data_IF_022919047106
#
_entry.id   IF_022919047106
#
_cell.length_a   1.000
_cell.length_b   1.000
_cell.length_c   1.000
_cell.angle_alpha   90.00
_cell.angle_beta   90.00
_cell.angle_gamma   90.00
#
_symmetry.space_group_name_H-M   'P 1'
#
loop_
_entity.id
_entity.type
_entity.pdbx_description
1 polymer ?
#
# COMPACT_ATOMS: atom_id res chain seq x y z
N UNK A 1 4.01 4.52 0.67
CA UNK A 1 2.71 3.22 0.81
C UNK A 1 1.71 2.80 -0.07
N UNK A 2 1.38 3.83 -1.06
CA UNK A 2 0.31 4.00 -1.83
C UNK A 2 1.05 2.94 -3.33
N UNK A 3 2.05 4.00 -3.84
CA UNK A 3 3.00 3.15 -4.34
C UNK A 3 3.54 1.76 -4.54
N UNK A 4 3.91 1.73 -2.88
CA UNK A 4 4.98 0.67 -2.58
C UNK A 4 4.35 -0.32 -2.26
N UNK A 5 2.63 -0.46 -2.46
CA UNK A 5 1.62 -1.44 -1.80
C UNK A 5 0.65 -2.16 -2.87
N UNK A 6 0.65 -1.08 -3.58
CA UNK A 6 -0.34 -0.72 -4.88
C UNK A 6 -1.68 -0.86 -4.14
N UNK A 7 -2.49 -0.58 -2.97
CA UNK A 7 -3.36 -0.61 -2.44
C UNK A 7 -4.69 0.97 -2.80
N UNK A 8 -5.75 0.24 -2.67
CA UNK A 8 -6.47 1.55 -2.91
C UNK A 8 -6.65 2.43 -1.85
N UNK A 9 -6.85 3.88 -2.36
CA UNK A 9 -6.74 5.11 -1.35
C UNK A 9 -7.93 4.59 0.22
N UNK A 10 -9.48 4.23 -0.26
CA UNK A 10 -9.84 3.36 0.97
C UNK A 10 -9.38 2.42 1.46
N UNK A 11 -8.58 1.26 0.89
CA UNK A 11 -7.93 0.46 2.05
C UNK A 11 -6.81 0.71 2.74
N UNK A 12 -5.87 2.22 2.01
CA UNK A 12 -4.91 2.55 2.86
C UNK A 12 -5.33 3.47 4.24
N UNK A 13 -6.53 4.02 3.96
CA UNK A 13 -6.85 4.94 5.61
C UNK A 13 -7.51 4.11 6.51
N UNK A 14 -8.17 2.51 6.13
CA UNK A 14 -8.49 1.84 6.70
C UNK A 14 -8.00 0.95 7.95
N UNK A 15 -6.24 0.95 7.44
CA UNK A 15 -5.25 0.08 7.71
C UNK A 15 -4.83 0.81 8.87
N UNK A 16 -4.61 -0.65 10.43
CA UNK A 16 -4.63 -0.27 11.87
C UNK A 16 -2.99 -0.77 11.82
N UNK A 17 -2.74 -0.48 13.15
CA UNK A 17 -1.47 -0.40 13.35
C UNK A 17 -0.97 -2.42 13.64
N UNK A 18 -2.13 -2.92 13.73
CA UNK A 18 -2.33 -4.08 14.20
C UNK A 18 -2.19 -4.97 12.81
N UNK A 19 -2.50 -4.18 11.76
CA UNK A 19 -2.55 -4.72 10.56
C UNK A 19 -1.00 -4.82 9.72
N UNK A 20 -0.58 -4.40 10.70
CA UNK A 20 1.46 -4.25 9.99
C UNK A 20 2.11 -5.78 10.72
N UNK A 21 3.03 -6.34 10.07
CA UNK A 21 3.50 -7.10 10.32
C UNK A 21 5.42 -6.69 10.12
N UNK A 22 5.62 -5.88 10.69
CA UNK A 22 6.96 -5.17 10.49
C UNK A 22 8.45 -6.03 9.99
N UNK A 23 8.24 -6.98 10.73
CA UNK A 23 8.92 -8.17 10.40
C UNK A 23 9.12 -8.71 9.75
N UNK A 24 8.13 -9.17 9.01
CA UNK A 24 7.61 -9.34 7.79
C UNK A 24 7.85 -8.88 6.41
N UNK A 25 7.57 -7.09 6.88
CA UNK A 25 7.19 -6.25 6.00
C UNK A 25 5.96 -6.55 5.35
N UNK A 26 4.91 -6.59 5.64
CA UNK A 26 3.57 -7.27 4.83
C UNK A 26 2.69 -6.16 6.00
N UNK A 27 1.27 -6.37 5.16
CA UNK A 27 0.62 -5.60 6.30
C UNK A 27 -1.18 -6.47 5.32
N UNK A 28 -1.99 -6.33 6.32
CA UNK A 28 -3.17 -7.13 6.29
C UNK A 28 -4.40 -6.02 5.45
N UNK A 29 -5.01 -6.11 4.31
CA UNK A 29 -5.53 -5.75 3.97
C UNK A 29 -6.97 -6.08 3.87
N UNK A 30 -8.10 -5.23 4.41
CA UNK A 30 -9.47 -5.36 4.41
C UNK A 30 -9.97 -4.70 3.07
N UNK A 31 -10.38 -5.86 1.92
CA UNK A 31 -10.59 -5.43 0.52
C UNK A 31 -12.51 -5.52 0.50
N UNK A 32 -12.67 -4.98 -0.50
CA UNK A 32 -14.30 -4.76 -0.54
C UNK A 32 -14.83 -6.57 -0.67
N UNK A 33 -16.10 -6.66 0.09
CA UNK A 33 -17.04 -7.76 0.56
C UNK A 33 -16.28 -8.56 1.77
N UNK A 34 -15.28 -7.84 2.31
CA UNK A 34 -14.52 -8.65 3.56
C UNK A 34 -13.43 -9.34 3.64
N UNK A 35 -13.22 -9.33 2.28
CA UNK A 35 -12.37 -10.33 1.64
C UNK A 35 -10.50 -9.59 2.24
N UNK A 36 -9.92 -10.64 3.04
CA UNK A 36 -8.63 -10.21 3.27
C UNK A 36 -7.54 -10.70 2.08
N UNK A 37 -7.14 -9.58 2.24
CA UNK A 37 -5.37 -10.01 1.14
C UNK A 37 -4.15 -9.74 2.12
N UNK A 38 -2.90 -10.22 1.64
CA UNK A 38 -1.99 -9.62 2.17
C UNK A 38 -0.93 -8.70 1.14
N UNK A 39 -0.73 -7.79 1.53
CA UNK A 39 0.19 -7.07 0.34
C UNK A 39 1.84 -6.91 1.12
N UNK A 40 2.68 -6.90 0.83
CA UNK A 40 4.38 -6.86 0.79
C UNK A 40 4.82 -5.15 0.32
N UNK A 41 5.51 -4.66 1.06
CA UNK A 41 6.45 -3.59 0.83
C UNK A 41 8.05 -3.43 1.14
N UNK A 42 8.39 -2.88 1.01
CA UNK A 42 10.11 -2.72 0.39
C UNK A 42 10.96 -1.82 1.74
N UNK A 43 12.49 -1.94 1.57
CA UNK A 43 12.92 -0.84 2.94
C UNK A 43 12.39 0.23 2.72
N UNK A 44 12.11 0.61 1.77
CA UNK A 44 12.19 2.43 1.70
C UNK A 44 10.65 3.20 2.17
N UNK A 45 9.65 2.16 2.07
CA UNK A 45 8.40 2.45 2.81
C UNK A 45 8.56 1.98 3.83
N UNK A 46 9.10 0.92 4.75
CA UNK A 46 9.88 0.62 6.16
C UNK A 46 10.32 2.04 6.25
N UNK A 47 11.29 2.64 6.16
CA UNK A 47 11.95 3.72 6.18
C UNK A 47 11.05 4.80 6.68
N UNK A 48 10.46 5.08 5.94
CA UNK A 48 9.53 6.32 6.19
C UNK A 48 8.20 6.00 7.48
N UNK A 49 8.17 4.64 7.26
CA UNK A 49 7.02 4.14 7.83
C UNK A 49 7.66 4.55 9.45
N UNK A 50 9.03 4.28 9.78
CA UNK A 50 9.56 4.16 10.79
C UNK A 50 9.39 5.40 11.29
N UNK A 51 9.81 6.73 10.78
CA UNK A 51 10.16 8.13 10.38
C UNK A 51 8.87 8.62 11.14
N UNK A 52 8.05 8.58 10.41
CA UNK A 52 6.31 8.32 10.25
C UNK A 52 5.65 7.85 12.00
N UNK A 53 5.95 6.81 12.04
CA UNK A 53 5.74 5.99 13.81
C UNK A 53 6.23 6.71 14.67
N UNK A 54 7.73 6.78 14.84
CA UNK A 54 8.36 7.57 15.79
C UNK A 54 7.85 9.00 16.32
N UNK A 55 7.79 9.76 15.13
CA UNK A 55 7.90 11.26 15.39
C UNK A 55 6.16 11.41 15.00
N UNK A 56 5.75 11.46 13.85
CA UNK A 56 4.27 12.45 13.28
C UNK A 56 3.20 11.66 13.85
N UNK A 57 3.18 10.66 13.61
CA UNK A 57 2.42 9.81 14.37
C UNK A 57 1.86 9.77 16.06
N UNK A 58 2.77 10.20 16.62
CA UNK A 58 3.04 10.17 18.00
C UNK A 58 2.59 11.65 18.59
N UNK A 59 2.60 12.69 18.21
CA UNK A 59 2.41 14.03 17.89
C UNK A 59 0.49 13.78 17.61
N UNK A 60 0.40 13.33 16.20
CA UNK A 60 -1.24 12.94 16.41
C UNK A 60 -1.71 12.57 17.03
N UNK A 61 -1.29 11.40 17.68
CA UNK A 61 -2.70 10.21 18.27
C UNK A 61 -2.97 10.53 19.56
N UNK A 62 -3.58 12.12 19.84
CA UNK A 62 -4.23 12.41 20.81
C UNK A 62 -5.59 12.02 20.97
N UNK A 63 -5.91 10.91 20.44
CA UNK A 63 -7.47 10.39 20.41
C UNK A 63 -7.00 8.97 21.10
N UNK A 64 -5.80 8.25 21.10
CA UNK A 64 -5.36 6.92 21.09
C UNK A 64 -5.79 6.28 19.82
N UNK A 65 -6.04 6.69 18.69
CA UNK A 65 -6.61 6.47 17.44
C UNK A 65 -5.44 4.82 17.10
N UNK A 66 -6.66 3.65 17.03
CA UNK A 66 -5.72 2.51 16.66
C UNK A 66 -5.53 2.59 14.57
N UNK A 67 -6.06 3.61 14.24
CA UNK A 67 -5.66 3.66 12.62
C UNK A 67 -4.10 3.94 12.21
N UNK A 68 -3.50 3.52 11.34
CA UNK A 68 -2.17 3.97 10.37
C UNK A 68 -2.04 5.55 11.13
N UNK A 69 -2.94 6.02 9.86
CA UNK A 69 -2.54 7.52 9.09
C UNK A 69 -3.74 8.16 9.90
N UNK A 70 -3.54 9.02 10.37
CA UNK A 70 -4.13 9.95 11.39
C UNK A 70 -4.01 11.36 10.49
N UNK A 71 -5.85 12.19 10.96
CA UNK A 71 -5.50 13.29 10.60
C UNK A 71 -5.08 14.17 11.93
N UNK A 72 -4.80 16.17 11.69
CA UNK A 72 -4.63 16.45 12.54
C UNK A 72 -4.90 16.81 13.66
N UNK A 73 -6.65 16.10 13.61
CA UNK A 73 -7.48 16.35 15.08
C UNK A 73 -7.17 14.95 15.94
N UNK A 74 -6.30 13.74 14.77
CA UNK A 74 -5.80 12.48 16.22
C UNK A 74 -6.86 11.14 15.74
N UNK A 75 -7.82 11.65 14.75
CA UNK A 75 -8.80 10.47 14.25
C UNK A 75 -8.34 10.27 12.88
N UNK A 76 -8.76 8.97 11.98
CA UNK A 76 -8.38 8.41 10.91
C UNK A 76 -8.31 9.78 9.67
N UNK A 77 -7.23 9.25 8.74
CA UNK A 77 -7.37 10.29 7.53
C UNK A 77 -8.16 9.81 6.39
N UNK A 78 -8.57 11.15 6.50
CA UNK A 78 -9.86 10.89 4.89
C UNK A 78 -9.16 10.76 3.55
N UNK A 79 -9.84 9.99 2.62
CA UNK A 79 -9.38 9.74 1.03
C UNK A 79 -9.21 11.25 0.67
N UNK A 80 -9.92 11.85 0.76
CA UNK A 80 -9.88 13.88 0.29
C UNK A 80 -8.82 14.07 0.79
N UNK A 81 -8.65 14.13 2.17
CA UNK A 81 -6.95 14.76 2.37
C UNK A 81 -5.64 14.07 1.98
N UNK A 82 -6.07 13.00 1.57
CA UNK A 82 -4.60 12.13 1.00
C UNK A 82 -4.38 12.87 -0.01
N UNK A 83 -5.64 12.21 -1.12
CA UNK A 83 -5.46 13.24 -2.63
C UNK A 83 -4.66 14.57 -2.25
N UNK A 84 -5.70 15.78 -1.28
CA UNK A 84 -4.74 16.48 -1.32
C UNK A 84 -3.19 16.97 -1.08
N UNK A 85 -2.77 15.67 -0.38
CA UNK A 85 -1.75 15.60 0.26
C UNK A 85 -0.47 15.14 -1.11
N UNK A 86 -0.86 14.50 -1.90
CA UNK A 86 -0.51 14.25 -3.04
C UNK A 86 -0.74 15.10 -3.93
N UNK A 87 -1.61 15.91 -4.64
CA UNK A 87 -1.70 17.44 -5.28
C UNK A 87 -0.65 18.32 -4.20
N UNK A 88 -0.47 18.39 -3.31
CA UNK A 88 0.24 19.03 -2.54
C UNK A 88 2.03 18.98 -2.72
N UNK A 89 2.31 17.52 -2.95
CA UNK A 89 3.61 16.83 -3.56
C UNK A 89 3.92 17.28 -5.04
N UNK A 90 3.01 17.12 -6.17
CA UNK A 90 3.19 17.51 -7.34
C UNK A 90 3.22 18.51 -7.82
N UNK A 91 2.81 20.11 -6.59
CA UNK A 91 3.05 21.15 -6.60
C UNK A 91 4.35 21.74 -6.36
N UNK A 92 4.97 20.79 -5.08
CA UNK A 92 6.30 20.89 -4.75
C UNK A 92 7.46 20.69 -5.34
N UNK A 93 6.92 19.42 -6.32
CA UNK A 93 8.01 18.77 -6.96
C UNK A 93 8.03 19.31 -8.47
N UNK A 94 7.49 20.31 -8.49
CA UNK A 94 6.94 21.37 -9.96
C UNK A 94 7.13 20.20 -11.17
N UNK A 95 6.40 19.47 -11.06
CA UNK A 95 5.78 18.38 -11.86
C UNK A 95 4.66 18.83 -12.62
N UNK A 96 4.92 18.81 -14.20
CA UNK A 96 3.73 19.29 -15.29
C UNK A 96 2.50 18.13 -15.55
N UNK A 97 2.17 17.16 -14.57
CA UNK A 97 1.28 16.09 -14.72
C UNK A 97 0.45 16.04 -13.39
N UNK A 98 -0.76 15.21 -13.32
CA UNK A 98 -1.44 15.01 -12.68
C UNK A 98 -1.45 13.62 -12.06
N UNK A 99 -0.75 13.65 -10.95
CA UNK A 99 -0.92 11.98 -9.96
C UNK A 99 -1.98 12.13 -8.98
N UNK A 100 -2.53 10.75 -9.42
CA UNK A 100 -3.38 10.33 -8.18
C UNK A 100 -3.05 9.35 -7.40
N UNK A 101 -3.99 8.57 -6.56
CA UNK A 101 -4.05 7.39 -5.78
C UNK A 101 -3.94 6.00 -7.35
N UNK A 102 -5.21 6.50 -7.91
CA UNK A 102 -5.12 5.45 -9.45
C UNK A 102 -3.65 5.57 -9.95
N UNK A 103 -3.07 6.46 -10.48
CA UNK A 103 -1.98 6.71 -11.32
C UNK A 103 -0.80 5.49 -10.17
N UNK A 104 -1.23 6.18 -8.94
CA UNK A 104 0.16 5.62 -8.23
C UNK A 104 -0.06 3.78 -8.26
N UNK A 105 -1.11 3.44 -8.39
CA UNK A 105 -1.55 2.07 -8.53
C UNK A 105 -1.44 1.88 -9.47
N UNK A 106 -1.31 2.27 -10.67
CA UNK A 106 -1.73 1.78 -12.34
C UNK A 106 -0.04 1.62 -12.19
N UNK A 107 1.11 2.78 -11.66
CA UNK A 107 2.19 2.54 -12.12
C UNK A 107 2.95 1.46 -11.05
N UNK A 108 2.58 1.17 -9.69
CA UNK A 108 2.91 -0.11 -9.22
C UNK A 108 2.33 -1.24 -10.06
N UNK A 109 1.56 -1.75 -10.61
CA UNK A 109 1.32 -2.30 -11.23
C UNK A 109 2.23 -2.81 -12.71
N UNK A 110 2.27 -1.86 -13.62
CA UNK A 110 2.98 -1.43 -14.51
C UNK A 110 4.11 -2.16 -14.39
N UNK A 111 5.33 -1.31 -13.27
CA UNK A 111 6.53 -1.80 -12.83
C UNK A 111 6.99 -3.41 -12.76
N UNK A 112 5.67 -3.94 -11.70
CA UNK A 112 5.82 -5.14 -11.55
C UNK A 112 6.01 -6.28 -12.57
N UNK A 113 4.89 -5.80 -13.48
CA UNK A 113 4.59 -6.65 -14.59
C UNK A 113 5.90 -6.52 -15.66
N UNK A 114 6.06 -5.00 -16.09
CA UNK A 114 7.82 -4.77 -16.74
C UNK A 114 8.75 -5.38 -16.08
N UNK A 115 9.19 -5.64 -14.63
CA UNK A 115 10.01 -5.91 -14.71
C UNK A 115 9.75 -7.57 -14.29
N UNK A 116 9.05 -8.05 -14.65
CA UNK A 116 8.61 -9.86 -15.12
C UNK A 116 8.19 -10.28 -13.65
N UNK A 117 6.76 -9.43 -13.22
CA UNK A 117 6.37 -10.45 -12.30
C UNK A 117 5.15 -10.93 -13.25
N UNK A 118 4.52 -12.07 -12.75
CA UNK A 118 3.56 -12.82 -13.60
C UNK A 118 2.06 -11.60 -13.23
N UNK A 119 1.21 -12.28 -13.93
CA UNK A 119 -0.09 -10.59 -14.10
C UNK A 119 -0.93 -11.50 -12.92
N UNK A 120 -0.89 -12.87 -12.44
CA UNK A 120 -1.89 -13.58 -11.49
C UNK A 120 -1.27 -13.12 -10.21
N UNK A 121 0.11 -13.51 -9.97
CA UNK A 121 0.39 -12.52 -8.60
C UNK A 121 0.37 -11.15 -8.68
N UNK A 122 0.47 -10.33 -9.37
CA UNK A 122 -0.19 -8.54 -9.68
C UNK A 122 -1.34 -8.76 -9.18
N UNK A 123 -2.55 -9.48 -9.96
CA UNK A 123 -3.78 -9.07 -9.76
C UNK A 123 -3.88 -9.69 -7.87
N UNK A 124 -3.35 -10.50 -7.67
CA UNK A 124 -3.42 -10.83 -5.82
C UNK A 124 -2.99 -10.25 -5.31
N UNK A 125 -1.70 -9.45 -5.58
CA UNK A 125 -1.69 -8.41 -4.84
C UNK A 125 -2.31 -6.61 -4.65
N UNK A 126 -3.34 -6.93 -5.95
CA UNK A 126 -4.28 -6.16 -5.83
C UNK A 126 -5.47 -6.49 -5.46
N UNK A 127 -6.20 -7.41 -5.39
CA UNK A 127 -6.83 -7.38 -4.75
C UNK A 127 -8.12 -7.47 -5.77
N UNK A 128 -7.97 -8.08 -6.99
CA UNK A 128 -8.91 -8.36 -8.29
C UNK A 128 -9.50 -9.14 -7.88
N UNK A 129 -11.09 -9.21 -7.66
CA UNK A 129 -11.88 -9.83 -7.16
C UNK A 129 -12.62 -10.77 -8.04
N UNK A 130 -12.60 -10.68 -9.65
CA UNK A 130 -12.99 -11.13 -10.79
C UNK A 130 -12.38 -12.41 -11.49
N UNK A 131 -11.78 -13.43 -11.16
CA UNK A 131 -11.88 -14.12 -12.23
C UNK A 131 -12.58 -15.44 -11.34
N UNK A 132 -13.99 -15.21 -12.19
CA UNK A 132 -14.62 -16.68 -12.17
C UNK A 132 -13.58 -17.69 -12.78
N UNK A 133 -12.90 -18.27 -12.34
CA UNK A 133 -11.74 -19.26 -13.09
C UNK A 133 -12.16 -20.74 -12.08
N UNK A 134 -13.26 -21.63 -12.54
CA UNK A 134 -13.11 -22.81 -12.14
C UNK A 134 -11.81 -23.31 -11.98
N UNK A 135 -11.20 -23.39 -11.51
CA UNK A 135 -9.75 -23.85 -11.75
C UNK A 135 -9.22 -23.97 -10.37
N UNK A 136 -8.17 -24.83 -10.46
CA UNK A 136 -7.26 -25.06 -8.51
C UNK A 136 -6.60 -24.07 -8.87
N UNK A 137 -6.67 -22.82 -8.21
CA UNK A 137 -5.62 -21.85 -7.98
C UNK A 137 -5.30 -21.74 -6.59
N UNK A 138 -3.93 -22.37 -5.64
CA UNK A 138 -3.25 -22.52 -4.91
C UNK A 138 -3.16 -21.40 -4.67
N UNK A 139 -3.37 -20.86 -3.49
CA UNK A 139 -3.15 -19.39 -3.04
C UNK A 139 -1.72 -19.03 -2.85
N UNK A 140 -1.28 -18.00 -3.62
CA UNK A 140 0.21 -18.06 -3.43
C UNK A 140 0.78 -17.69 -2.38
N UNK A 141 2.13 -18.48 -2.29
CA UNK A 141 2.12 -18.19 -0.42
C UNK A 141 2.47 -17.14 -0.50
N UNK A 142 2.77 -16.06 0.98
CA UNK A 142 3.45 -14.80 1.97
C UNK A 142 4.61 -14.49 1.33
N UNK A 143 5.53 -15.86 1.24
CA UNK A 143 7.20 -16.15 0.69
C UNK A 143 7.15 -15.37 -0.51
N UNK A 144 6.51 -16.80 -1.08
CA UNK A 144 5.99 -16.21 -2.92
C UNK A 144 5.97 -14.81 -3.59
N UNK A 145 4.54 -14.34 -2.97
CA UNK A 145 5.11 -12.69 -2.60
C UNK A 145 5.65 -11.83 -2.65
N UNK A 146 6.82 -12.48 -1.61
CA UNK A 146 7.73 -11.36 -1.33
C UNK A 146 8.81 -11.89 -2.10
N UNK A 147 9.12 -12.88 -2.52
CA UNK A 147 9.65 -13.15 -3.79
C UNK A 147 9.70 -12.22 -4.77
N UNK A 148 8.54 -11.94 -5.39
CA UNK A 148 8.27 -11.76 -6.70
C UNK A 148 8.40 -10.28 -6.15
N UNK A 149 7.53 -9.80 -5.27
CA UNK A 149 8.08 -8.14 -4.96
C UNK A 149 9.22 -7.59 -4.88
N UNK A 150 10.36 -8.48 -4.29
CA UNK A 150 11.90 -8.04 -4.07
C UNK A 150 12.21 -8.06 -5.41
N UNK A 151 11.79 -9.17 -6.55
CA UNK A 151 12.58 -8.96 -8.04
C UNK A 151 11.87 -8.22 -8.49
N UNK A 152 10.56 -7.90 -8.55
CA UNK A 152 9.92 -6.75 -10.01
C UNK A 152 9.25 -5.32 -9.14
N UNK A 153 9.86 -5.20 -7.89
CA UNK A 153 9.45 -3.76 -7.25
C UNK A 153 10.49 -2.75 -7.17
N UNK A 154 10.57 -2.13 -8.27
CA UNK A 154 12.15 -0.66 -8.20
C UNK A 154 12.50 -0.62 -6.85
N UNK A 155 11.53 -0.25 -6.06
CA UNK A 155 11.96 -0.11 -4.36
C UNK A 155 11.71 -0.91 -3.52
N UNK A 156 11.62 -1.99 -3.65
CA UNK A 156 11.89 -3.53 -2.87
C UNK A 156 13.05 -3.00 -2.37
N UNK A 157 14.29 -3.50 -3.05
CA UNK A 157 15.82 -3.06 -2.53
C UNK A 157 16.21 -1.89 -1.28
N UNK A 158 16.76 -1.97 -0.43
CA UNK A 158 17.70 -1.38 0.50
C UNK A 158 17.68 -1.94 1.42
#
# INVERSE_FOLDING_TARGET
>A
MLYATGVRIGELVNIKINDINRYDRTIKILGKGRKERVVVYGSYCEEALNVYLKNGRIELNKKKCDYLFLNKDGGRLSDRYIRKIIDDVVVKCELDYHISPHTLRHTFATDMLNNGADLMTVKELLGHSSINTTGIYTHVSNEQLKKVYAFAHPRSKG
#
